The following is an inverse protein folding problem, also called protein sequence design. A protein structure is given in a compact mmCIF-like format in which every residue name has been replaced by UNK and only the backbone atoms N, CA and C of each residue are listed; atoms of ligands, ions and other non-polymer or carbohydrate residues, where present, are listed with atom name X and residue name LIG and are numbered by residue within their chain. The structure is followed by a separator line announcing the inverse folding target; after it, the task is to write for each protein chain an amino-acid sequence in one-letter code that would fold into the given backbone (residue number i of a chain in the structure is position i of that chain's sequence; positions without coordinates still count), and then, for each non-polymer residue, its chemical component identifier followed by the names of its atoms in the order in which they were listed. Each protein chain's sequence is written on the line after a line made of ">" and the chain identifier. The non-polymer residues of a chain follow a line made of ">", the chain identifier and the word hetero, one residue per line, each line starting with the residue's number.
data_IF_357666647761
#
_entry.id   IF_357666647761
#
_cell.length_a   1.000
_cell.length_b   1.000
_cell.length_c   1.000
_cell.angle_alpha   90.00
_cell.angle_beta   90.00
_cell.angle_gamma   90.00
#
_symmetry.space_group_name_H-M   'P 1'
#
loop_
_entity.id
_entity.type
_entity.pdbx_description
1 polymer ?
#
# COMPACT_ATOMS: atom_id res chain seq x y z
N UNK A 1 -2.64 10.73 -3.66
CA UNK A 1 -4.32 10.47 -3.10
C UNK A 1 -4.96 9.68 -4.25
N UNK A 2 -6.03 8.97 -3.77
CA UNK A 2 -6.35 7.70 -4.16
C UNK A 2 -7.80 7.51 -4.49
N UNK A 3 -8.69 7.73 -4.90
CA UNK A 3 -10.37 7.73 -4.63
C UNK A 3 -11.14 8.92 -5.43
N UNK A 4 -11.92 9.33 -4.36
CA UNK A 4 -12.53 10.28 -4.15
C UNK A 4 -12.73 11.41 -3.37
N UNK A 5 -12.42 11.89 -3.58
CA UNK A 5 -12.31 13.46 -2.43
C UNK A 5 -13.83 14.25 -2.34
N UNK A 6 -14.34 14.00 -3.28
CA UNK A 6 -16.21 14.55 -2.81
C UNK A 6 -16.90 13.64 -2.20
N UNK A 7 -16.37 12.72 -1.89
CA UNK A 7 -17.50 11.24 -1.87
C UNK A 7 -16.84 11.00 -0.30
N UNK A 8 -16.10 11.65 0.06
CA UNK A 8 -15.34 10.85 1.15
C UNK A 8 -14.75 9.36 1.07
N UNK A 9 -13.72 8.86 -0.32
CA UNK A 9 -14.13 7.09 0.02
C UNK A 9 -12.83 7.32 -0.76
N UNK A 10 -11.39 8.01 -0.53
CA UNK A 10 -10.39 7.84 -1.03
C UNK A 10 -9.52 7.39 0.23
N UNK A 11 -8.15 7.21 0.44
CA UNK A 11 -6.96 7.34 0.82
C UNK A 11 -5.80 7.74 0.39
N UNK A 12 -4.92 8.39 1.62
CA UNK A 12 -3.89 8.84 1.43
C UNK A 12 -2.59 8.45 1.52
N UNK A 13 -1.44 8.48 0.58
CA UNK A 13 0.10 7.58 0.85
C UNK A 13 1.27 8.52 1.11
N UNK A 14 1.48 8.24 2.30
CA UNK A 14 3.10 9.38 2.95
C UNK A 14 4.20 8.68 2.54
N UNK A 15 4.81 9.70 1.79
CA UNK A 15 6.35 8.49 1.15
C UNK A 15 7.08 9.68 1.58
N UNK A 16 8.70 9.44 2.28
CA UNK A 16 9.81 9.95 2.61
C UNK A 16 10.27 9.25 0.89
N UNK A 17 10.58 10.21 -0.26
CA UNK A 17 11.78 9.47 -1.35
C UNK A 17 10.72 8.79 -2.00
N UNK A 18 10.75 7.07 -2.12
CA UNK A 18 10.24 5.93 -2.48
C UNK A 18 9.94 5.41 -1.16
N UNK A 19 9.83 5.69 -0.07
CA UNK A 19 9.79 5.00 1.10
C UNK A 19 8.41 5.16 1.11
N UNK A 20 7.48 4.21 1.46
CA UNK A 20 6.03 4.38 1.96
C UNK A 20 6.20 4.32 4.05
N UNK A 21 5.57 5.39 4.18
CA UNK A 21 5.78 5.92 5.90
C UNK A 21 4.40 5.49 6.70
N UNK A 22 3.54 6.03 5.67
CA UNK A 22 2.26 5.62 6.22
C UNK A 22 0.73 5.19 5.08
N UNK A 23 -0.31 5.41 5.74
CA UNK A 23 -1.60 5.33 4.84
C UNK A 23 -2.63 5.98 5.39
N UNK A 24 -3.21 7.12 5.17
CA UNK A 24 -4.90 7.38 5.76
C UNK A 24 -5.70 7.30 5.01
N UNK A 25 -6.97 6.44 5.24
CA UNK A 25 -8.05 6.24 4.56
C UNK A 25 -9.14 6.37 5.43
N UNK A 26 -10.27 7.02 4.58
CA UNK A 26 -11.18 7.61 4.68
C UNK A 26 -12.34 6.85 3.69
N UNK A 27 -13.46 6.35 4.72
CA UNK A 27 -14.48 4.97 4.22
C UNK A 27 -14.03 3.92 3.20
N UNK A 28 -12.58 3.69 3.06
CA UNK A 28 -11.83 2.74 2.47
C UNK A 28 -11.63 1.78 3.49
N UNK A 29 -11.85 0.74 4.30
CA UNK A 29 -11.76 -0.57 5.39
C UNK A 29 -10.34 -1.46 4.44
N UNK A 30 -10.85 -1.58 3.29
CA UNK A 30 -10.17 -2.81 1.95
C UNK A 30 -8.68 -2.28 2.05
N UNK A 31 -8.66 -0.86 1.34
CA UNK A 31 -7.28 -0.22 1.52
C UNK A 31 -6.51 0.10 2.55
N UNK A 32 -7.43 0.36 4.04
CA UNK A 32 -6.58 0.56 5.19
C UNK A 32 -5.59 -0.91 5.71
N UNK A 33 -6.59 -2.01 5.13
CA UNK A 33 -6.15 -3.08 5.97
C UNK A 33 -4.70 -3.76 4.90
N UNK A 34 -4.94 -3.15 3.54
CA UNK A 34 -4.26 -3.73 2.84
C UNK A 34 -3.12 -3.16 3.01
N UNK A 35 -2.95 -1.90 3.31
CA UNK A 35 -2.21 -0.48 3.75
C UNK A 35 -1.17 -0.95 5.05
N UNK A 36 -1.66 -1.87 5.87
CA UNK A 36 -1.15 -2.06 7.21
C UNK A 36 -0.45 -3.31 6.82
N UNK A 37 -0.78 -4.46 5.46
CA UNK A 37 -0.05 -5.52 5.11
C UNK A 37 1.17 -5.14 4.95
N UNK A 38 1.09 -4.08 3.98
CA UNK A 38 2.18 -3.56 2.82
C UNK A 38 3.25 -2.59 4.00
N UNK A 39 2.90 -1.85 5.14
CA UNK A 39 3.74 -1.10 6.06
C UNK A 39 4.26 -2.24 7.00
N UNK A 40 3.91 -3.22 7.22
CA UNK A 40 4.34 -4.43 7.92
C UNK A 40 5.37 -5.64 7.36
N UNK A 41 4.65 -5.36 6.28
CA UNK A 41 5.93 -6.44 5.13
C UNK A 41 7.43 -4.94 4.96
N UNK A 42 7.27 -4.23 5.05
CA UNK A 42 8.11 -2.85 4.78
C UNK A 42 8.18 -2.84 3.42
N UNK A 43 7.11 -2.92 2.55
CA UNK A 43 6.40 -3.01 1.30
C UNK A 43 6.53 -1.21 1.02
N UNK A 44 7.15 -0.40 -0.16
CA UNK A 44 6.93 0.52 -0.50
C UNK A 44 6.61 0.64 -2.27
N UNK A 45 5.40 0.41 -2.77
CA UNK A 45 5.20 0.68 -3.80
C UNK A 45 5.02 1.60 -4.33
N UNK A 46 5.21 1.91 -5.70
CA UNK A 46 5.35 3.36 -6.20
C UNK A 46 3.74 3.77 -6.07
N UNK A 47 3.84 5.19 -6.38
CA UNK A 47 2.71 5.66 -6.94
C UNK A 47 1.93 4.76 -7.88
N UNK A 48 2.80 4.71 -9.04
CA UNK A 48 2.11 4.04 -10.03
C UNK A 48 1.71 2.52 -10.23
N UNK A 49 2.17 1.97 -9.12
CA UNK A 49 1.53 1.12 -8.72
C UNK A 49 -0.45 1.19 -7.54
N UNK A 50 0.34 2.21 -6.88
CA UNK A 50 -0.80 2.15 -6.39
C UNK A 50 -1.96 2.71 -7.43
N UNK A 51 -1.67 3.20 -8.47
CA UNK A 51 -3.16 3.55 -9.46
C UNK A 51 -3.59 2.68 -9.67
N UNK A 52 -3.13 1.67 -10.45
CA UNK A 52 -3.40 0.38 -10.25
C UNK A 52 -4.57 -0.23 -9.36
N UNK A 53 -4.72 0.41 -8.36
CA UNK A 53 -5.81 -0.07 -7.57
C UNK A 53 -5.61 -1.43 -6.84
N UNK A 54 -6.75 -1.81 -5.86
CA UNK A 54 -6.36 -2.72 -4.88
C UNK A 54 -5.63 -4.26 -5.50
N UNK A 55 -6.09 -4.39 -6.69
CA UNK A 55 -5.88 -5.52 -7.31
C UNK A 55 -4.56 -5.72 -8.16
N UNK A 56 -4.09 -4.87 -8.42
CA UNK A 56 -2.49 -4.29 -8.79
C UNK A 56 -1.48 -4.56 -8.11
N UNK A 57 -2.31 -3.54 -6.79
CA UNK A 57 -1.48 -3.95 -5.48
C UNK A 57 -0.99 -5.00 -4.31
N UNK A 58 -2.28 -5.61 -4.48
CA UNK A 58 -2.18 -6.90 -4.43
C UNK A 58 -1.33 -8.04 -5.18
N UNK A 59 -1.25 -7.74 -5.94
CA UNK A 59 -0.68 -8.52 -6.87
C UNK A 59 1.10 -8.19 -6.89
N UNK A 60 1.21 -6.56 -6.33
CA UNK A 60 2.88 -6.15 -5.85
C UNK A 60 3.15 -6.76 -4.77
N UNK A 61 2.47 -6.62 -4.02
CA UNK A 61 2.98 -7.01 -2.65
C UNK A 61 2.86 -8.56 -2.52
N UNK A 62 2.30 -9.45 -3.28
CA UNK A 62 3.05 -10.16 -3.34
C UNK A 62 3.71 -10.80 -4.22
N UNK A 63 4.35 -10.48 -5.02
CA UNK A 63 5.07 -10.47 -5.92
C UNK A 63 6.66 -9.94 -4.90
N UNK A 64 6.68 -8.58 -4.42
CA UNK A 64 7.41 -8.25 -3.21
C UNK A 64 7.74 -9.72 -2.20
N UNK A 65 7.02 -10.18 -1.36
CA UNK A 65 6.72 -11.13 -0.68
C UNK A 65 7.41 -12.71 -1.53
N UNK A 66 7.40 -12.99 -2.29
CA UNK A 66 8.47 -13.75 -3.10
C UNK A 66 9.59 -13.78 -3.50
N UNK A 67 10.28 -12.23 -3.42
CA UNK A 67 11.34 -12.10 -3.74
C UNK A 67 12.16 -11.64 -2.59
N UNK A 68 11.68 -11.88 -1.23
CA UNK A 68 12.42 -11.55 -0.57
C UNK A 68 12.44 -13.09 0.51
N UNK A 69 13.25 -13.83 -0.14
CA UNK A 69 13.66 -14.71 0.87
C UNK A 69 14.10 -14.46 2.35
N UNK A 70 13.74 -14.81 3.20
CA UNK A 70 14.36 -15.04 4.70
C UNK A 70 14.96 -13.59 5.36
N UNK A 71 13.51 -12.83 5.50
CA UNK A 71 13.95 -11.92 7.06
C UNK A 71 12.71 -12.30 7.77
N UNK A 72 12.36 -13.54 8.44
CA UNK A 72 11.69 -13.84 9.30
C UNK A 72 12.23 -14.70 10.24
N UNK A 73 13.28 -14.66 10.19
CA UNK A 73 14.01 -15.10 11.48
C UNK A 73 15.47 -14.29 11.28
N UNK A 74 14.83 -13.56 12.90
CA UNK A 74 16.23 -12.98 13.51
C UNK A 74 15.10 -11.95 14.72
#
# INVERSE_FOLDING_TARGET
>A
VLGDVAENKFSIYHYAGSRLLGIESVNRPGDHMLGRKMLGAGFSPSPQIVATGPDGLKAALAAFQQSEPARVAG
#
